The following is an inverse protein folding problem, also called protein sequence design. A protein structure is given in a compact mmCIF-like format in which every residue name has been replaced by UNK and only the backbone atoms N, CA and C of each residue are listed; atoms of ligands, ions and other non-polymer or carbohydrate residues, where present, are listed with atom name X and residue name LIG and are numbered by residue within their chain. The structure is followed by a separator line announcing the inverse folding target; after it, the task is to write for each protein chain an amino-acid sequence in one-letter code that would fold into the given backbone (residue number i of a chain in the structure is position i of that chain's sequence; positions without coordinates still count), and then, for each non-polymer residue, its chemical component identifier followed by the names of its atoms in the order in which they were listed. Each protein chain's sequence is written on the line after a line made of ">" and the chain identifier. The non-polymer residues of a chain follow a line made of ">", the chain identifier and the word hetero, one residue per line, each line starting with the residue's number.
data_IF_755133815087
#
_entry.id   IF_755133815087
#
_cell.length_a   1.000
_cell.length_b   1.000
_cell.length_c   1.000
_cell.angle_alpha   90.00
_cell.angle_beta   90.00
_cell.angle_gamma   90.00
#
_symmetry.space_group_name_H-M   'P 1'
#
loop_
_entity.id
_entity.type
_entity.pdbx_description
1 polymer ?
#
# COMPACT_ATOMS: atom_id res chain seq x y z
N UNK A 1 -11.49 12.93 22.59
CA UNK A 1 -10.08 13.12 21.18
C UNK A 1 -11.39 12.21 20.47
N UNK A 2 -10.83 12.68 18.95
CA UNK A 2 -11.37 11.80 18.11
C UNK A 2 -10.45 11.01 18.10
N UNK A 3 -11.54 9.51 17.27
CA UNK A 3 -10.50 8.77 17.30
C UNK A 3 -9.97 8.75 15.74
N UNK A 4 -8.32 8.28 15.57
CA UNK A 4 -7.56 8.21 14.47
C UNK A 4 -7.37 6.52 13.79
N UNK A 5 -7.64 6.62 12.63
CA UNK A 5 -7.82 5.67 11.73
C UNK A 5 -6.36 5.91 10.50
N UNK A 6 -5.52 4.77 10.56
CA UNK A 6 -4.32 4.74 9.10
C UNK A 6 -5.04 4.19 7.86
N UNK A 7 -5.30 5.00 6.80
CA UNK A 7 -5.86 4.60 5.37
C UNK A 7 -4.19 4.72 4.50
N UNK A 8 -4.09 3.08 4.17
CA UNK A 8 -2.76 3.78 3.45
C UNK A 8 -2.82 2.77 2.44
N UNK A 9 -2.82 3.11 0.86
CA UNK A 9 -2.66 2.28 -0.01
C UNK A 9 -1.43 2.03 -0.64
N UNK A 10 -1.58 0.30 -1.12
CA UNK A 10 -0.29 -0.21 -1.40
C UNK A 10 -0.67 -1.42 -2.89
N UNK A 11 0.20 -1.34 -4.42
CA UNK A 11 0.26 -1.79 -4.86
C UNK A 11 1.83 -2.90 -5.62
N UNK A 12 1.80 -4.19 -6.21
CA UNK A 12 2.23 -4.57 -6.61
C UNK A 12 2.42 -4.03 -7.56
N UNK A 13 3.68 -3.83 -8.17
CA UNK A 13 4.43 -3.08 -9.39
C UNK A 13 4.78 -4.25 -10.55
N UNK A 14 5.22 -5.51 -9.63
CA UNK A 14 5.55 -6.65 -10.96
C UNK A 14 3.91 -7.09 -10.95
N UNK A 15 3.13 -7.17 -10.55
CA UNK A 15 1.82 -7.32 -11.31
C UNK A 15 1.62 -6.61 -12.68
N UNK A 16 1.17 -7.15 -13.64
CA UNK A 16 1.44 -7.38 -15.30
C UNK A 16 -0.08 -6.90 -15.11
N UNK A 17 -0.97 -6.96 -14.36
CA UNK A 17 -2.61 -6.56 -14.70
C UNK A 17 -2.21 -5.24 -14.28
N UNK A 18 -2.18 -4.46 -12.73
CA UNK A 18 -2.33 -3.71 -12.68
C UNK A 18 -0.99 -2.73 -13.22
N UNK A 19 -0.05 -3.01 -13.79
CA UNK A 19 0.90 -2.20 -14.82
C UNK A 19 -0.04 -2.10 -16.00
N UNK A 20 -1.12 -2.69 -16.67
CA UNK A 20 -1.88 -2.82 -17.91
C UNK A 20 -2.43 -1.13 -17.80
N UNK A 21 -3.50 -1.52 -16.34
CA UNK A 21 -4.67 -0.83 -16.28
C UNK A 21 -3.89 0.50 -16.01
N UNK A 22 -2.52 0.59 -15.34
CA UNK A 22 -2.30 1.80 -14.75
C UNK A 22 -1.21 2.56 -16.22
N UNK A 23 -1.03 1.55 -17.15
CA UNK A 23 -0.77 2.57 -18.61
C UNK A 23 -1.98 3.05 -19.18
N UNK A 24 -2.99 2.35 -19.40
CA UNK A 24 -4.30 2.80 -19.52
C UNK A 24 -4.52 4.18 -19.01
N UNK A 25 -4.78 4.16 -18.00
CA UNK A 25 -4.96 5.30 -17.34
C UNK A 25 -3.61 6.09 -16.91
N UNK A 26 -2.72 6.34 -17.38
CA UNK A 26 -1.57 7.20 -17.02
C UNK A 26 -2.16 8.55 -18.06
N UNK A 27 -2.21 9.74 -17.43
CA UNK A 27 -1.86 11.28 -18.41
C UNK A 27 -0.55 10.92 -18.76
N UNK A 28 -0.70 11.37 -20.23
CA UNK A 28 0.42 11.06 -21.55
C UNK A 28 1.43 12.30 -21.26
N UNK A 29 1.27 13.51 -20.71
CA UNK A 29 2.08 14.13 -20.18
C UNK A 29 2.92 13.42 -18.85
N UNK A 30 3.97 13.02 -18.67
CA UNK A 30 4.92 12.11 -18.09
C UNK A 30 5.51 13.37 -17.11
N UNK A 31 4.99 13.76 -16.07
CA UNK A 31 5.95 14.41 -15.14
C UNK A 31 6.86 13.70 -14.44
N UNK A 32 8.15 14.15 -14.27
CA UNK A 32 9.05 13.38 -13.33
C UNK A 32 8.74 12.92 -12.07
N UNK A 33 7.01 13.19 -11.64
CA UNK A 33 7.32 12.55 -10.53
C UNK A 33 6.15 11.39 -10.35
N UNK A 34 5.49 10.97 -11.52
CA UNK A 34 4.77 9.86 -11.79
C UNK A 34 5.72 8.30 -12.49
N UNK A 35 7.01 8.63 -12.14
CA UNK A 35 7.59 7.50 -12.50
C UNK A 35 7.55 5.97 -11.84
N UNK A 36 8.08 4.74 -12.38
CA UNK A 36 8.03 3.40 -12.14
C UNK A 36 8.53 3.45 -10.45
N UNK A 37 9.67 4.43 -10.37
CA UNK A 37 10.43 4.37 -8.94
C UNK A 37 9.22 4.17 -8.25
N UNK A 38 7.95 5.50 -8.03
CA UNK A 38 7.15 5.14 -7.11
C UNK A 38 6.06 4.18 -6.72
N UNK A 39 6.59 3.21 -7.63
CA UNK A 39 5.32 2.09 -7.39
C UNK A 39 6.48 0.73 -6.62
N UNK A 40 7.74 0.70 -6.65
CA UNK A 40 8.53 0.11 -6.44
C UNK A 40 8.33 -0.36 -4.93
N UNK A 41 8.15 -1.46 -4.51
CA UNK A 41 8.32 -2.43 -3.37
C UNK A 41 9.64 -2.55 -2.90
N UNK A 42 10.40 -2.40 -1.71
CA UNK A 42 11.22 -3.08 -0.70
C UNK A 42 10.93 -3.52 0.26
N UNK A 43 10.28 -4.58 0.30
CA UNK A 43 9.35 -5.39 1.12
C UNK A 43 9.96 -4.31 2.76
N UNK A 44 10.29 -3.08 2.60
CA UNK A 44 9.67 -2.15 3.69
C UNK A 44 8.35 -2.16 4.63
N UNK A 45 7.47 -2.63 3.94
CA UNK A 45 6.33 -1.42 4.15
C UNK A 45 5.68 -2.71 5.46
N UNK A 46 6.19 -3.95 5.40
CA UNK A 46 5.62 -5.09 6.65
C UNK A 46 6.23 -4.47 8.21
N UNK A 47 7.32 -3.37 7.95
CA UNK A 47 7.96 -2.95 9.11
C UNK A 47 7.55 -1.75 9.32
N UNK A 48 6.55 -1.10 8.48
CA UNK A 48 5.93 -0.18 9.15
C UNK A 48 4.44 -0.63 9.65
N UNK A 49 3.78 -1.28 9.11
CA UNK A 49 2.66 -2.09 10.38
C UNK A 49 3.55 -2.43 11.54
N UNK A 50 4.26 -3.32 11.55
CA UNK A 50 4.84 -3.42 13.23
C UNK A 50 5.54 -2.35 13.80
N UNK A 51 5.72 -0.91 13.37
CA UNK A 51 6.15 0.14 13.93
C UNK A 51 4.49 1.03 14.52
N UNK A 52 4.04 0.98 13.75
CA UNK A 52 2.64 1.26 14.52
C UNK A 52 1.62 0.44 15.28
N UNK A 53 1.81 -0.74 15.19
CA UNK A 53 1.36 -1.53 16.25
C UNK A 53 1.99 -1.38 17.67
N UNK A 54 3.67 -0.97 17.52
CA UNK A 54 4.44 -0.43 18.59
C UNK A 54 4.98 0.36 19.28
N UNK A 55 4.16 1.74 18.24
CA UNK A 55 4.68 3.06 18.69
C UNK A 55 3.61 4.17 18.68
N UNK A 56 2.51 3.88 17.85
CA UNK A 56 1.09 4.23 18.02
C UNK A 56 -0.15 3.51 18.18
N UNK A 57 0.05 3.45 19.40
CA UNK A 57 -1.32 2.18 20.19
C UNK A 57 -2.62 3.55 19.98
N UNK A 58 -2.32 4.45 20.00
CA UNK A 58 -3.93 5.77 19.72
C UNK A 58 -4.23 5.66 18.30
N UNK A 59 -3.67 4.64 17.26
CA UNK A 59 -4.38 4.79 16.27
C UNK A 59 -5.65 3.25 16.19
N UNK A 60 -6.84 3.83 15.86
CA UNK A 60 -7.83 2.75 16.35
C UNK A 60 -8.07 1.60 15.13
N UNK A 61 -7.92 1.99 14.04
CA UNK A 61 -7.55 0.58 12.92
C UNK A 61 -6.76 1.22 12.14
N UNK A 62 -6.41 0.37 10.88
CA UNK A 62 -5.31 0.27 10.08
C UNK A 62 -6.23 -0.23 8.67
N UNK A 63 -6.29 0.70 7.44
CA UNK A 63 -7.34 0.28 6.02
C UNK A 63 -5.84 0.22 4.95
N UNK A 64 -5.82 -1.09 4.77
CA UNK A 64 -4.71 -1.00 3.87
C UNK A 64 -5.41 -1.39 2.40
N UNK A 65 -5.72 -0.39 1.48
CA UNK A 65 -6.51 -0.44 0.17
C UNK A 65 -5.59 -0.87 -0.68
N UNK A 66 -5.70 -2.03 -1.62
CA UNK A 66 -4.72 -2.82 -2.81
C UNK A 66 -5.38 -2.93 -3.95
N UNK A 67 -5.08 -3.45 -4.88
CA UNK A 67 -6.12 -3.36 -6.32
C UNK A 67 -6.13 -4.49 -6.57
N UNK A 68 -6.75 -5.28 -6.11
CA UNK A 68 -6.99 -6.76 -6.09
C UNK A 68 -5.88 -7.49 -5.62
N UNK A 69 -5.03 -7.22 -4.79
CA UNK A 69 -3.66 -7.84 -4.59
C UNK A 69 -3.68 -8.02 -3.22
N UNK A 70 -2.90 -9.25 -2.30
CA UNK A 70 -2.43 -9.82 -1.26
C UNK A 70 -1.31 -9.69 -1.23
N UNK A 71 -0.10 -8.64 -0.46
CA UNK A 71 0.74 -8.55 -0.04
C UNK A 71 1.55 -10.00 -0.09
N UNK A 72 2.15 -10.38 -0.01
CA UNK A 72 2.61 -11.98 0.13
C UNK A 72 2.83 -12.30 1.86
N UNK A 73 3.37 -11.03 2.29
CA UNK A 73 3.83 -10.99 3.77
C UNK A 73 2.26 -11.19 4.72
N UNK A 74 1.24 -10.61 4.15
CA UNK A 74 -0.13 -10.70 4.62
C UNK A 74 -0.93 -12.00 5.34
N UNK A 75 -1.35 -12.34 6.34
CA UNK A 75 -1.54 -13.35 6.74
C UNK A 75 -3.04 -13.03 6.43
N UNK A 76 -3.98 -13.22 5.74
CA UNK A 76 -5.39 -13.08 6.10
C UNK A 76 -6.10 -13.94 6.34
N UNK A 77 -5.47 -15.14 7.18
CA UNK A 77 -6.52 -16.16 8.30
C UNK A 77 -6.35 -15.34 9.97
N UNK A 78 -5.69 -14.49 9.75
CA UNK A 78 -4.99 -13.83 11.35
C UNK A 78 -6.41 -13.30 11.64
N UNK A 79 -7.18 -13.45 12.84
CA UNK A 79 -8.11 -12.83 13.20
C UNK A 79 -8.20 -11.58 13.93
N UNK A 80 -6.59 -11.14 14.16
CA UNK A 80 -6.39 -9.87 15.05
C UNK A 80 -5.95 -9.01 13.20
#
# INVERSE_FOLDING_TARGET
>A
MADIDFVVTWVDFDDPKWRSKYTKYKPGNTSTMNNSTRYKDYGTFKYWFRSVEKYAPWVRNIFLITDDQVPEWLNTKNKK
#
